data_IF_784888711466
#
_entry.id   IF_784888711466
#
_cell.length_a   1.000
_cell.length_b   1.000
_cell.length_c   1.000
_cell.angle_alpha   90.00
_cell.angle_beta   90.00
_cell.angle_gamma   90.00
#
_symmetry.space_group_name_H-M   'P 1'
#
loop_
_entity.id
_entity.type
_entity.pdbx_description
1 polymer ?
#
# COMPACT_ATOMS: atom_id res chain seq x y z
N UNK A 1 0.36 -14.33 -15.72
CA UNK A 1 0.54 -14.62 -17.14
C UNK A 1 -0.63 -15.26 -17.97
N UNK A 2 -0.74 -16.05 -18.08
CA UNK A 2 -2.29 -16.55 -18.93
C UNK A 2 -3.59 -15.79 -19.34
N UNK A 3 -3.88 -15.57 -18.04
CA UNK A 3 -5.39 -14.61 -18.06
C UNK A 3 -5.33 -12.79 -18.41
N UNK A 4 -3.99 -12.57 -19.16
CA UNK A 4 -3.47 -11.46 -19.42
C UNK A 4 -3.75 -9.92 -18.48
N UNK A 5 -3.75 -10.81 -17.12
CA UNK A 5 -3.97 -9.44 -16.06
C UNK A 5 -2.74 -8.89 -15.69
N UNK A 6 -2.78 -7.37 -15.53
CA UNK A 6 -1.18 -6.83 -14.83
C UNK A 6 -1.34 -7.35 -13.33
N UNK A 7 0.30 -7.14 -13.21
CA UNK A 7 0.42 -7.20 -11.60
C UNK A 7 0.96 -5.80 -10.77
N UNK A 8 0.92 -5.78 -10.27
CA UNK A 8 1.09 -5.04 -9.31
C UNK A 8 1.65 -5.39 -8.28
N UNK A 9 3.15 -5.63 -8.02
CA UNK A 9 3.30 -5.94 -7.11
C UNK A 9 4.47 -5.34 -5.55
N UNK A 10 3.94 -5.32 -4.47
CA UNK A 10 4.46 -4.55 -3.20
C UNK A 10 5.35 -5.13 -2.65
N UNK A 11 6.81 -5.07 -2.08
CA UNK A 11 7.44 -5.57 -0.84
C UNK A 11 6.68 -5.41 0.25
N UNK A 12 7.30 -6.13 1.29
CA UNK A 12 6.08 -6.65 1.90
C UNK A 12 5.61 -5.52 2.84
N UNK A 13 6.41 -4.40 2.98
CA UNK A 13 6.69 -3.27 3.85
C UNK A 13 5.62 -2.63 3.56
N UNK A 14 4.93 -2.37 4.93
CA UNK A 14 3.43 -1.42 4.98
C UNK A 14 2.95 -0.56 6.14
N UNK A 15 2.40 0.52 6.13
CA UNK A 15 1.84 1.44 7.36
C UNK A 15 2.80 1.28 8.61
N UNK A 16 3.96 0.81 8.40
CA UNK A 16 4.73 1.34 9.60
C UNK A 16 6.16 1.99 9.60
N UNK A 17 6.52 2.03 10.60
CA UNK A 17 8.20 2.19 10.44
C UNK A 17 8.87 1.06 11.10
N UNK A 18 9.60 0.99 9.79
CA UNK A 18 10.57 -0.53 10.18
C UNK A 18 12.01 0.49 10.04
N UNK A 19 12.69 -0.80 11.37
CA UNK A 19 14.12 -0.73 11.71
C UNK A 19 15.06 -0.72 10.46
N UNK A 20 16.40 0.02 10.75
CA UNK A 20 17.55 0.02 9.24
C UNK A 20 18.59 -0.62 10.38
N UNK A 21 18.45 -1.04 11.13
CA UNK A 21 19.53 -1.98 12.30
C UNK A 21 20.34 -3.05 10.86
N UNK A 22 21.27 -3.47 11.07
CA UNK A 22 21.94 -4.50 10.35
C UNK A 22 21.67 -5.64 9.69
N UNK A 23 20.68 -6.42 10.73
CA UNK A 23 20.43 -7.54 10.91
C UNK A 23 19.05 -7.56 10.08
N UNK A 24 18.25 -6.61 10.23
CA UNK A 24 17.07 -5.99 10.00
C UNK A 24 17.41 -5.76 7.99
N UNK A 25 18.45 -4.87 7.75
CA UNK A 25 18.82 -5.06 6.33
C UNK A 25 18.88 -5.70 5.55
N UNK A 26 20.32 -6.99 6.60
CA UNK A 26 20.50 -8.30 5.86
C UNK A 26 19.48 -8.87 5.50
N UNK A 27 17.99 -9.21 6.41
CA UNK A 27 17.21 -9.99 6.03
C UNK A 27 16.34 -9.38 4.68
N UNK A 28 16.10 -8.08 4.83
CA UNK A 28 15.06 -7.55 3.99
C UNK A 28 16.02 -7.07 2.34
N UNK A 29 17.44 -7.06 2.38
CA UNK A 29 17.83 -7.17 0.92
C UNK A 29 17.95 -9.02 0.80
N UNK A 30 18.44 -10.06 1.47
CA UNK A 30 18.19 -11.25 1.03
C UNK A 30 16.47 -11.38 0.38
N UNK A 31 15.53 -11.02 1.37
CA UNK A 31 14.49 -11.67 1.07
C UNK A 31 13.75 -10.76 -0.81
N UNK A 32 14.76 -9.40 -0.60
CA UNK A 32 13.90 -8.78 -1.99
C UNK A 32 15.04 -9.18 -3.03
N UNK A 33 16.13 -9.60 -2.90
CA UNK A 33 17.04 -10.64 -4.30
C UNK A 33 16.17 -11.68 -4.84
N UNK A 34 15.49 -12.58 -3.48
CA UNK A 34 14.85 -13.56 -3.82
C UNK A 34 13.65 -13.41 -4.52
N UNK A 35 12.26 -12.36 -4.27
CA UNK A 35 11.18 -12.09 -4.85
C UNK A 35 11.49 -11.46 -6.34
N UNK A 36 12.86 -10.26 -6.60
CA UNK A 36 12.89 -9.77 -7.87
C UNK A 36 13.30 -11.01 -9.02
N UNK A 37 14.30 -12.16 -8.31
CA UNK A 37 14.97 -13.16 -8.99
C UNK A 37 13.84 -14.05 -9.79
N UNK A 38 12.66 -14.01 -8.65
CA UNK A 38 11.91 -15.56 -8.98
C UNK A 38 10.53 -14.76 -9.80
N UNK A 39 10.50 -13.01 -9.51
CA UNK A 39 9.38 -12.69 -10.36
C UNK A 39 9.29 -11.84 -11.90
N UNK A 40 10.28 -11.31 -11.69
CA UNK A 40 10.74 -10.28 -12.84
C UNK A 40 10.81 -11.25 -14.07
N UNK A 41 10.78 -12.64 -14.23
CA UNK A 41 10.62 -12.74 -15.73
C UNK A 41 9.06 -13.09 -16.06
N UNK A 42 8.33 -12.98 -14.97
CA UNK A 42 6.49 -12.84 -15.30
C UNK A 42 5.93 -11.63 -16.51
N UNK A 43 5.69 -12.42 -17.11
CA UNK A 43 4.94 -10.80 -18.58
C UNK A 43 4.13 -10.28 -18.06
N UNK A 44 3.66 -10.76 -16.71
CA UNK A 44 2.23 -9.81 -16.34
C UNK A 44 2.85 -9.10 -14.73
N UNK A 45 3.68 -8.76 -14.50
CA UNK A 45 4.33 -8.31 -13.76
C UNK A 45 4.50 -6.74 -14.34
N UNK A 46 4.73 -6.08 -14.05
CA UNK A 46 4.39 -3.98 -14.62
C UNK A 46 4.79 -3.12 -13.78
N UNK A 47 4.80 -3.51 -12.41
CA UNK A 47 4.80 -2.25 -11.44
C UNK A 47 5.58 -3.21 -10.01
N UNK A 48 6.78 -2.44 -9.56
CA UNK A 48 7.46 -2.65 -8.30
C UNK A 48 6.64 -1.96 -7.48
N UNK A 49 6.67 -2.05 -6.24
CA UNK A 49 6.13 -1.25 -5.17
C UNK A 49 7.11 -1.25 -3.91
N UNK A 50 7.71 -0.24 -3.57
CA UNK A 50 8.34 -0.26 -2.24
C UNK A 50 8.20 -0.41 -1.17
N UNK A 51 6.73 0.05 -0.80
CA UNK A 51 6.30 0.27 0.37
C UNK A 51 4.39 0.33 0.20
N UNK A 52 4.05 0.30 1.26
CA UNK A 52 2.23 0.92 1.23
C UNK A 52 2.10 1.56 2.52
N UNK A 53 1.69 2.95 1.87
CA UNK A 53 1.40 4.04 2.65
C UNK A 53 2.42 4.45 3.98
N UNK A 54 3.63 3.90 3.87
CA UNK A 54 4.62 4.75 4.74
C UNK A 54 5.13 6.08 3.97
N UNK A 55 5.22 6.69 2.97
CA UNK A 55 5.11 7.96 3.11
C UNK A 55 3.66 8.95 3.35
N UNK A 56 2.70 8.59 2.84
CA UNK A 56 1.83 9.02 3.46
C UNK A 56 0.90 9.14 5.07
N UNK A 57 1.75 7.79 6.30
CA UNK A 57 2.13 7.55 7.24
C UNK A 57 3.20 8.93 8.14
N UNK A 58 3.98 9.09 7.01
CA UNK A 58 5.10 10.31 7.65
C UNK A 58 4.95 11.27 7.97
N UNK A 59 4.13 11.57 6.36
CA UNK A 59 3.61 13.06 6.30
C UNK A 59 2.23 13.12 7.15
N UNK A 60 1.56 12.49 6.82
CA UNK A 60 -0.03 12.92 7.62
C UNK A 60 -0.40 12.69 8.76
N UNK A 61 -0.23 11.06 9.01
CA UNK A 61 -1.65 10.34 10.25
C UNK A 61 -0.37 11.20 11.60
N UNK A 62 -1.26 11.11 12.16
CA UNK A 62 -1.14 12.28 13.50
C UNK A 62 0.41 11.09 14.29
N UNK A 63 -0.28 10.20 14.67
CA UNK A 63 0.78 9.45 15.73
C UNK A 63 2.31 9.43 14.91
N UNK A 64 2.52 9.14 14.01
CA UNK A 64 4.00 9.02 13.43
C UNK A 64 4.46 10.60 13.03
N UNK A 65 3.54 11.37 12.66
CA UNK A 65 3.82 13.22 12.41
C UNK A 65 4.39 13.41 13.74
N UNK A 66 3.75 13.07 15.40
CA UNK A 66 3.69 13.87 16.19
C UNK A 66 5.66 13.13 16.60
N UNK A 67 5.72 11.71 16.72
CA UNK A 67 6.62 10.93 17.23
C UNK A 67 7.91 10.96 15.96
N UNK A 68 8.11 11.93 15.00
CA UNK A 68 9.37 12.41 14.45
C UNK A 68 9.70 13.61 14.80
N UNK A 69 10.80 13.63 15.06
CA UNK A 69 11.77 14.58 15.63
C UNK A 69 12.36 15.46 14.20
N UNK A 70 13.12 16.89 14.46
CA UNK A 70 13.14 17.57 13.31
C UNK A 70 14.45 16.53 12.73
N UNK A 71 15.19 16.25 12.92
CA UNK A 71 16.20 15.62 12.47
C UNK A 71 16.20 14.43 12.01
N UNK A 72 15.07 13.75 12.07
CA UNK A 72 14.39 12.78 11.24
C UNK A 72 13.66 13.08 9.78
N UNK A 73 13.82 14.41 9.64
CA UNK A 73 12.55 14.75 8.82
C UNK A 73 13.32 15.24 7.54
N UNK A 74 14.49 14.62 6.97
CA UNK A 74 15.64 14.80 5.89
C UNK A 74 14.66 14.54 4.80
N UNK A 75 14.56 15.21 3.88
CA UNK A 75 13.62 14.42 2.47
C UNK A 75 15.06 13.91 1.66
N UNK A 76 14.42 12.49 1.06
CA UNK A 76 14.80 11.44 0.42
C UNK A 76 15.04 12.09 -0.96
N UNK A 77 15.32 10.93 -2.15
CA UNK A 77 15.75 12.02 -3.26
C UNK A 77 14.08 12.00 -4.19
N UNK A 78 13.12 11.61 -3.63
CA UNK A 78 11.60 11.76 -3.80
C UNK A 78 10.68 12.98 -3.27
N UNK A 79 11.70 13.81 -2.71
CA UNK A 79 11.19 14.65 -1.89
C UNK A 79 10.24 14.27 -0.60
N UNK A 80 10.25 12.84 -0.07
CA UNK A 80 9.61 12.28 1.19
C UNK A 80 10.81 11.47 2.07
N UNK A 81 10.81 11.30 2.76
CA UNK A 81 11.84 10.76 3.68
C UNK A 81 11.73 11.15 5.29
N UNK A 82 11.49 9.76 5.89
CA UNK A 82 12.21 9.90 6.95
C UNK A 82 13.10 8.50 7.86
N UNK A 83 14.22 9.65 8.05
CA UNK A 83 15.79 8.41 8.12
C UNK A 83 15.38 7.73 9.26
N UNK A 84 15.98 6.56 9.04
CA UNK A 84 15.81 5.50 9.89
C UNK A 84 14.80 4.76 10.43
N UNK A 85 13.41 5.56 9.28
CA UNK A 85 12.18 5.13 9.40
C UNK A 85 12.04 3.52 8.57
N UNK A 86 12.69 3.04 7.39
CA UNK A 86 12.74 2.16 6.85
C UNK A 86 12.91 2.83 5.17
N UNK A 87 12.85 4.25 5.83
CA UNK A 87 13.10 5.31 4.09
C UNK A 87 14.20 4.80 3.11
N UNK A 88 15.75 3.78 3.67
CA UNK A 88 16.40 3.31 3.34
C UNK A 88 16.15 2.53 1.89
N UNK A 89 15.01 1.19 2.47
CA UNK A 89 14.47 0.31 2.04
C UNK A 89 13.83 0.75 0.70
N UNK A 90 13.31 2.47 0.43
CA UNK A 90 12.58 2.42 -0.28
C UNK A 90 12.92 3.40 -1.32
N UNK A 91 14.24 4.21 -0.83
CA UNK A 91 14.79 5.10 -1.52
C UNK A 91 16.28 4.61 -1.77
N UNK A 92 16.73 3.65 -1.61
CA UNK A 92 18.30 3.57 -1.59
C UNK A 92 18.26 1.68 -2.15
N UNK A 93 18.08 0.94 -1.02
CA UNK A 93 18.27 -0.26 -1.40
C UNK A 93 17.27 -1.29 -2.54
N UNK A 94 16.03 -0.65 -2.38
CA UNK A 94 15.10 -1.48 -3.80
C UNK A 94 15.37 -0.75 -5.30
N UNK A 95 15.66 0.26 -5.60
CA UNK A 95 15.99 1.00 -7.12
C UNK A 95 17.62 0.49 -7.05
N UNK A 96 18.22 0.52 -6.44
CA UNK A 96 19.33 -0.18 -6.03
C UNK A 96 19.52 -1.98 -6.62
N UNK A 97 18.40 -2.42 -6.08
CA UNK A 97 18.93 -4.10 -6.30
C UNK A 97 17.71 -4.28 -7.83
N UNK A 98 16.76 -3.58 -8.11
CA UNK A 98 15.94 -3.80 -9.19
C UNK A 98 16.84 -3.18 -10.43
N UNK A 99 17.60 -1.89 -10.47
CA UNK A 99 18.73 -1.37 -10.97
C UNK A 99 19.69 -2.59 -11.98
N UNK A 100 19.94 -3.88 -10.98
CA UNK A 100 20.83 -4.59 -10.61
C UNK A 100 20.02 -6.09 -11.17
N UNK A 101 18.98 -6.37 -10.52
CA UNK A 101 17.86 -7.65 -11.43
C UNK A 101 17.09 -7.66 -11.73
N UNK A 102 16.32 -6.32 -12.14
CA UNK A 102 15.48 -6.49 -13.32
C UNK A 102 14.81 -4.77 -13.50
N UNK A 103 16.10 -4.37 -14.51
CA UNK A 103 16.16 -3.10 -14.80
C UNK A 103 14.85 -2.47 -15.63
N UNK A 104 14.35 -3.41 -16.47
CA UNK A 104 13.09 -3.26 -17.20
C UNK A 104 11.78 -2.84 -16.44
N UNK A 105 11.24 -3.22 -15.50
CA UNK A 105 10.06 -3.08 -14.50
C UNK A 105 9.94 -1.21 -14.03
N UNK A 106 8.81 -0.89 -13.72
CA UNK A 106 8.91 0.57 -13.08
C UNK A 106 9.14 0.21 -11.84
N UNK A 107 9.05 1.00 -10.85
CA UNK A 107 9.76 1.07 -9.86
C UNK A 107 8.82 2.54 -8.88
N UNK A 108 7.97 2.29 -8.34
CA UNK A 108 7.54 3.15 -6.88
C UNK A 108 7.74 3.16 -5.92
N UNK A 109 8.38 3.83 -4.88
CA UNK A 109 9.06 3.82 -3.56
C UNK A 109 7.75 3.73 -2.53
N UNK A 110 6.96 4.16 -2.95
CA UNK A 110 5.49 4.13 -1.90
C UNK A 110 4.35 4.28 -2.65
N UNK A 111 3.11 3.59 -2.55
CA UNK A 111 1.85 3.75 -3.15
C UNK A 111 1.08 4.58 -1.92
N UNK A 112 0.30 5.59 -1.29
CA UNK A 112 0.31 6.32 -2.30
C UNK A 112 1.68 7.37 -2.39
N UNK A 113 1.89 8.31 -3.88
CA UNK A 113 2.72 9.06 -3.88
C UNK A 113 2.91 9.80 -4.96
N UNK A 114 3.09 11.25 -4.42
CA UNK A 114 3.15 12.32 -5.98
C UNK A 114 4.36 12.23 -6.14
N UNK A 115 4.48 12.53 -7.46
CA UNK A 115 5.73 12.79 -8.26
C UNK A 115 6.50 14.02 -8.25
N UNK A 116 5.58 14.90 -7.57
CA UNK A 116 5.62 16.06 -7.35
C UNK A 116 6.23 16.52 -5.79
N UNK A 117 7.75 17.28 -6.03
CA UNK A 117 8.60 17.02 -4.63
C UNK A 117 7.77 17.79 -3.48
N UNK A 118 7.95 17.86 -2.60
CA UNK A 118 7.64 18.17 -1.17
C UNK A 118 5.88 18.81 -1.02
N UNK A 119 5.46 17.89 -2.04
CA UNK A 119 3.53 18.06 -1.81
C UNK A 119 3.12 16.50 -0.80
N UNK A 120 2.30 16.82 -0.08
CA UNK A 120 1.55 15.76 0.42
C UNK A 120 1.70 14.52 -0.10
N UNK A 121 2.09 12.50 -0.35
CA UNK A 121 1.91 11.85 -0.55
C UNK A 121 0.74 11.49 -1.52
N UNK A 122 -0.55 11.91 -0.63
CA UNK A 122 -2.01 11.34 -0.90
C UNK A 122 -2.62 12.37 -1.47
N UNK A 123 -2.10 12.98 -3.03
CA UNK A 123 -3.09 13.96 -3.90
C UNK A 123 -3.24 13.56 -5.32
N UNK A 124 -4.60 14.04 -5.57
CA UNK A 124 -4.67 13.55 -6.84
C UNK A 124 -4.29 14.65 -8.33
N UNK A 125 -3.32 14.95 -8.02
CA UNK A 125 -2.33 15.72 -8.94
C UNK A 125 -1.50 14.95 -10.09
N UNK A 126 -0.98 14.42 -9.31
CA UNK A 126 0.04 13.17 -10.14
C UNK A 126 -0.04 11.83 -9.27
N UNK A 127 1.10 10.87 -9.97
CA UNK A 127 1.54 10.03 -9.02
C UNK A 127 0.28 8.61 -8.93
N UNK A 128 0.12 8.46 -7.43
CA UNK A 128 -1.15 7.57 -7.39
C UNK A 128 -1.64 8.20 -6.00
N UNK A 129 -3.11 7.79 -6.09
CA UNK A 129 -3.48 8.13 -4.65
C UNK A 129 -4.93 6.80 -4.41
N UNK A 130 -4.75 6.85 -3.00
CA UNK A 130 -5.47 5.83 -2.42
C UNK A 130 -7.11 6.84 -1.91
N UNK A 131 -7.84 6.12 -2.18
CA UNK A 131 -9.07 6.91 -1.44
C UNK A 131 -10.15 6.47 -0.63
N UNK A 132 -9.93 6.19 0.72
CA UNK A 132 -10.23 5.76 1.91
C UNK A 132 -11.19 6.60 2.36
N UNK A 133 -11.24 7.88 2.51
CA UNK A 133 -12.34 8.87 2.58
C UNK A 133 -13.31 7.94 2.80
N UNK A 134 -13.88 8.22 1.23
CA UNK A 134 -14.80 7.32 1.04
C UNK A 134 -15.07 6.16 1.71
N UNK A 135 -16.39 5.66 1.94
CA UNK A 135 -16.55 4.62 3.13
C UNK A 135 -16.04 4.41 4.03
N UNK A 136 -14.52 5.60 4.64
CA UNK A 136 -14.22 5.49 6.04
C UNK A 136 -14.81 6.66 6.71
N UNK A 137 -15.56 7.98 6.07
CA UNK A 137 -15.75 9.35 6.76
C UNK A 137 -17.31 10.08 5.55
N UNK A 138 -16.88 9.66 4.22
CA UNK A 138 -17.96 10.71 3.38
C UNK A 138 -18.81 8.83 2.56
N UNK A 139 -20.03 9.59 1.90
CA UNK A 139 -20.58 9.21 1.36
C UNK A 139 -20.09 8.51 -0.23
N UNK A 140 -20.43 7.54 -0.67
CA UNK A 140 -19.75 7.27 -2.05
C UNK A 140 -20.12 8.07 -3.16
N UNK A 141 -20.70 8.67 -3.12
CA UNK A 141 -20.96 9.75 -4.36
C UNK A 141 -19.90 10.77 -4.03
N UNK A 142 -18.87 10.99 -3.76
CA UNK A 142 -17.72 11.38 -3.29
C UNK A 142 -16.55 10.90 -4.09
N UNK A 143 -16.52 10.01 -4.60
CA UNK A 143 -15.85 9.45 -5.44
C UNK A 143 -15.89 10.47 -7.08
N UNK A 144 -16.83 11.10 -7.34
CA UNK A 144 -16.59 11.67 -8.42
C UNK A 144 -15.89 13.11 -7.96
N UNK A 145 -15.85 13.44 -6.60
CA UNK A 145 -15.01 14.67 -6.89
C UNK A 145 -13.43 14.38 -6.44
N UNK A 146 -13.01 13.31 -7.10
CA UNK A 146 -11.21 13.03 -7.07
C UNK A 146 -11.38 12.85 -8.78
N UNK A 147 -10.01 13.36 -9.26
CA UNK A 147 -9.66 13.09 -10.52
C UNK A 147 -8.31 12.32 -10.54
N UNK A 148 -7.46 11.19 -9.60
CA UNK A 148 -6.60 10.77 -10.31
C UNK A 148 -5.92 10.50 -11.36
N UNK A 149 -4.59 10.35 -11.36
CA UNK A 149 -3.93 10.01 -12.20
C UNK A 149 -4.21 8.24 -12.16
N UNK A 150 -4.01 7.77 -11.05
CA UNK A 150 -4.25 6.36 -10.70
C UNK A 150 -5.02 6.45 -9.31
N UNK A 151 -5.60 5.88 -9.68
CA UNK A 151 -6.54 5.24 -7.71
C UNK A 151 -5.79 3.78 -7.76
N UNK A 152 -4.93 3.81 -7.28
CA UNK A 152 -4.31 2.22 -6.53
C UNK A 152 -5.11 1.46 -5.52
N UNK A 153 -5.64 2.07 -4.68
CA UNK A 153 -6.55 1.67 -3.71
C UNK A 153 -8.14 2.64 -3.78
N UNK A 154 -8.94 1.90 -3.46
CA UNK A 154 -10.64 2.71 -3.41
C UNK A 154 -11.52 1.12 -2.85
N UNK A 155 -12.46 1.43 -2.77
CA UNK A 155 -13.69 0.41 -1.98
C UNK A 155 -14.93 1.01 -1.28
N UNK A 156 -15.70 0.21 -1.26
CA UNK A 156 -16.99 0.65 -0.19
C UNK A 156 -17.14 -1.03 0.32
N UNK A 157 -17.09 -1.08 1.29
CA UNK A 157 -17.71 -2.29 1.82
C UNK A 157 -18.78 -2.92 1.34
N UNK A 158 -19.09 -4.06 0.75
CA UNK A 158 -19.85 -4.52 0.79
C UNK A 158 -19.95 -6.46 0.58
N UNK A 159 -20.99 -7.09 0.86
CA UNK A 159 -21.11 -8.63 0.94
C UNK A 159 -20.52 -8.79 -0.57
N UNK A 160 -19.62 -9.84 -0.27
CA UNK A 160 -19.64 -11.18 -1.92
C UNK A 160 -20.80 -11.53 -2.22
N UNK A 161 -20.85 -11.78 -3.18
CA UNK A 161 -21.26 -12.56 -4.03
C UNK A 161 -22.09 -13.72 -3.26
N UNK A 162 -24.13 -13.97 -3.25
CA UNK A 162 -24.66 -14.81 -2.33
C UNK A 162 -23.63 -16.12 -2.42
N UNK A 163 -23.22 -16.67 -3.96
CA UNK A 163 -22.72 -17.90 -3.71
C UNK A 163 -21.42 -18.37 -3.42
N UNK A 164 -21.05 -17.12 -3.40
CA UNK A 164 -19.37 -17.24 -2.10
C UNK A 164 -19.90 -16.96 -0.57
N UNK A 165 -20.79 -15.93 -0.11
CA UNK A 165 -21.09 -16.18 0.69
C UNK A 165 -21.99 -17.35 1.63
N UNK A 166 -22.45 -18.10 0.74
CA UNK A 166 -23.39 -19.22 1.11
C UNK A 166 -22.14 -20.66 1.45
N UNK A 167 -21.40 -20.62 0.48
CA UNK A 167 -20.22 -21.15 0.56
C UNK A 167 -18.79 -21.73 2.41
N UNK A 168 -19.54 -20.33 2.92
CA UNK A 168 -18.76 -20.16 4.09
C UNK A 168 -19.45 -19.50 5.44
N UNK A 169 -20.46 -19.48 5.33
CA UNK A 169 -21.54 -18.95 6.07
C UNK A 169 -22.96 -19.70 6.41
N UNK A 170 -22.92 -20.56 7.55
CA UNK A 170 -23.77 -21.64 7.69
C UNK A 170 -24.47 -21.08 9.01
N UNK A 171 -25.26 -20.07 8.96
CA UNK A 171 -25.94 -19.66 9.80
C UNK A 171 -27.47 -20.13 9.42
N UNK A 172 -28.32 -20.50 10.45
CA UNK A 172 -29.41 -21.28 10.41
C UNK A 172 -30.43 -19.81 9.50
N UNK A 173 -29.97 -18.45 9.65
CA UNK A 173 -30.35 -17.34 8.61
C UNK A 173 -29.33 -16.57 8.54
N UNK A 174 -29.23 -15.99 7.06
CA UNK A 174 -28.17 -15.56 6.55
C UNK A 174 -28.97 -13.89 7.10
N UNK A 175 -28.19 -13.41 8.11
CA UNK A 175 -28.34 -12.31 8.64
C UNK A 175 -27.23 -11.44 8.82
N UNK A 176 -27.13 -9.81 8.99
CA UNK A 176 -26.22 -9.13 8.59
C UNK A 176 -25.21 -9.04 9.91
N UNK A 177 -26.12 -9.39 11.42
CA UNK A 177 -25.55 -9.96 12.78
C UNK A 177 -25.59 -11.71 12.96
N UNK A 178 -25.90 -12.28 11.76
CA UNK A 178 -25.46 -13.86 12.53
C UNK A 178 -24.35 -14.26 12.78
N UNK A 179 -23.84 -15.08 13.87
CA UNK A 179 -22.74 -15.26 14.36
C UNK A 179 -21.45 -15.53 13.22
N UNK A 180 -21.71 -16.44 12.53
CA UNK A 180 -20.35 -16.49 11.41
C UNK A 180 -20.25 -15.54 10.72
N UNK A 181 -21.45 -14.60 10.06
CA UNK A 181 -21.49 -13.36 9.47
C UNK A 181 -20.61 -12.39 9.76
N UNK A 182 -20.21 -12.23 11.44
CA UNK A 182 -19.73 -11.58 12.28
C UNK A 182 -18.08 -11.78 12.63
N UNK A 183 -18.00 -13.09 12.31
CA UNK A 183 -16.35 -13.72 11.87
C UNK A 183 -15.55 -13.60 11.29
N UNK A 184 -16.81 -13.38 9.71
CA UNK A 184 -16.24 -12.95 8.22
C UNK A 184 -16.02 -11.39 8.32
N UNK A 185 -16.43 -10.49 8.83
CA UNK A 185 -16.52 -9.52 9.30
C UNK A 185 -15.60 -8.80 9.34
N UNK A 186 -15.00 -8.46 8.95
CA UNK A 186 -13.36 -7.60 9.61
C UNK A 186 -12.83 -6.63 9.61
N UNK A 187 -13.98 -5.23 9.19
CA UNK A 187 -13.74 -3.80 8.69
C UNK A 187 -13.98 -3.39 10.18
N UNK A 188 -13.52 -1.76 10.48
CA UNK A 188 -13.39 -1.44 12.21
C UNK A 188 -14.89 -1.04 11.71
N UNK A 189 -15.38 -1.32 12.92
CA UNK A 189 -17.03 -0.56 13.06
C UNK A 189 -17.78 -1.36 12.26
N UNK A 190 -17.43 -2.90 11.84
CA UNK A 190 -18.53 -3.65 11.64
C UNK A 190 -19.46 -3.51 10.80
N UNK A 191 -20.69 -4.32 10.86
CA UNK A 191 -21.93 -4.18 9.94
C UNK A 191 -22.51 -3.04 10.27
N UNK A 192 -22.12 -2.13 11.85
CA UNK A 192 -22.70 -0.64 11.37
C UNK A 192 -22.21 0.40 11.28
N UNK A 193 -21.10 0.23 10.18
CA UNK A 193 -20.91 0.95 9.55
C UNK A 193 -21.27 1.85 8.04
#
# INVERSE_FOLDING_TARGET
DEAGIMVWQDFMLACAAYPEDADTRAEVEAEAREQIARLSSHASLTVWNGSNENYVAYSEWWGYKQALRDDDKAPNAYGYGVKGWGDYYYADLFPSLLAELDPVHVYLPSSPMSFTKFTDANKDIDGTMHIWDVWNRVDYRKYLDYTPRFADEFGYQAPPAFSTLTRVVHDDKLEPFGKQMLVHQKASGGNYK
#
